data_IF_336159982258
#
_entry.id   IF_336159982258
#
_cell.length_a   1.000
_cell.length_b   1.000
_cell.length_c   1.000
_cell.angle_alpha   90.00
_cell.angle_beta   90.00
_cell.angle_gamma   90.00
#
_symmetry.space_group_name_H-M   'P 1'
#
loop_
_entity.id
_entity.type
_entity.pdbx_description
1 polymer ?
#
# COMPACT_ATOMS: atom_id res chain seq x y z
N UNK A 1 29.00 -13.26 28.83
CA UNK A 1 28.82 -12.51 28.43
C UNK A 1 29.58 -10.61 28.08
N UNK A 2 29.60 -10.13 27.15
CA UNK A 2 29.84 -9.19 26.21
C UNK A 2 28.77 -8.30 26.03
N UNK A 3 29.17 -6.93 27.19
CA UNK A 3 28.47 -5.99 26.91
C UNK A 3 28.96 -5.42 25.53
N UNK A 4 28.54 -4.95 25.24
CA UNK A 4 28.46 -3.84 23.58
C UNK A 4 28.44 -2.81 24.30
N UNK A 5 28.71 -1.92 25.30
CA UNK A 5 28.89 -0.44 25.05
C UNK A 5 28.69 0.18 23.93
N UNK A 6 27.95 0.91 24.03
CA UNK A 6 27.74 1.77 22.82
C UNK A 6 29.00 2.18 22.00
N UNK A 7 29.57 1.20 21.74
CA UNK A 7 30.92 2.29 20.73
C UNK A 7 31.33 2.16 19.60
N UNK A 8 31.46 3.08 18.67
CA UNK A 8 31.87 3.01 17.55
C UNK A 8 32.87 2.26 16.86
N UNK A 9 33.16 0.95 16.39
CA UNK A 9 33.88 0.61 15.54
C UNK A 9 34.99 0.92 14.54
N UNK A 10 36.33 1.20 14.51
CA UNK A 10 36.93 1.48 13.61
C UNK A 10 37.83 0.28 12.94
N UNK A 11 38.10 0.09 11.73
CA UNK A 11 38.89 -1.19 11.16
C UNK A 11 38.08 -0.89 9.80
N UNK A 12 38.77 -2.16 8.94
CA UNK A 12 38.07 -2.34 7.75
C UNK A 12 36.78 -3.06 8.09
N UNK A 13 36.87 -3.73 8.65
CA UNK A 13 35.47 -4.35 8.43
C UNK A 13 34.18 -3.95 8.79
N UNK A 14 34.41 -2.88 9.63
CA UNK A 14 33.46 -1.73 10.13
C UNK A 14 33.03 -0.11 9.30
N UNK A 15 34.18 -0.03 8.26
CA UNK A 15 34.01 1.21 7.23
C UNK A 15 33.66 0.84 6.28
N UNK A 16 32.96 1.64 4.92
CA UNK A 16 32.96 1.50 3.93
C UNK A 16 34.52 2.05 2.83
N UNK A 17 33.85 0.99 1.86
CA UNK A 17 35.25 1.66 0.86
C UNK A 17 34.67 2.74 -0.21
N UNK A 18 35.50 4.42 0.45
CA UNK A 18 34.67 5.22 -0.55
C UNK A 18 34.48 5.22 -2.17
N UNK A 19 34.25 5.21 -3.18
CA UNK A 19 34.16 5.67 -4.53
C UNK A 19 36.06 6.45 -4.63
N UNK A 20 36.56 6.69 -5.62
CA UNK A 20 37.40 7.37 -5.78
C UNK A 20 36.79 9.12 -6.18
N UNK A 21 36.92 9.67 -5.76
CA UNK A 21 36.86 10.79 -6.35
C UNK A 21 37.86 11.53 -7.22
N UNK A 22 37.20 12.06 -8.25
CA UNK A 22 37.73 12.48 -9.49
C UNK A 22 37.39 13.61 -10.10
N UNK A 23 38.10 14.49 -9.31
CA UNK A 23 37.76 16.30 -9.83
C UNK A 23 38.50 16.53 -11.21
N UNK A 24 37.54 17.62 -11.89
CA UNK A 24 37.81 18.14 -13.33
C UNK A 24 37.32 17.14 -14.66
N UNK A 25 36.60 15.39 -14.02
CA UNK A 25 36.26 15.24 -15.12
C UNK A 25 34.61 15.58 -15.26
N UNK A 26 33.68 15.99 -16.33
CA UNK A 26 33.15 16.50 -16.67
C UNK A 26 32.18 14.76 -16.28
N UNK A 27 30.40 14.90 -15.34
CA UNK A 27 30.00 13.86 -15.67
C UNK A 27 29.72 12.93 -16.64
N UNK A 28 29.83 13.35 -18.23
CA UNK A 28 29.95 13.01 -19.13
C UNK A 28 30.90 12.21 -19.86
N UNK A 29 31.88 12.24 -19.19
CA UNK A 29 33.41 11.68 -19.52
C UNK A 29 33.61 10.43 -18.55
N UNK A 30 32.85 10.53 -17.79
CA UNK A 30 32.53 9.44 -16.49
C UNK A 30 32.09 7.95 -17.22
N UNK A 31 32.81 6.99 -17.16
CA UNK A 31 32.38 5.64 -17.31
C UNK A 31 30.70 5.28 -17.01
N UNK A 32 30.15 5.46 -17.65
CA UNK A 32 28.64 4.72 -17.17
C UNK A 32 28.69 3.93 -15.91
N UNK A 33 28.13 4.19 -14.82
CA UNK A 33 28.23 3.69 -13.43
C UNK A 33 27.53 1.92 -13.79
N UNK A 34 28.57 0.66 -13.88
CA UNK A 34 27.81 -0.16 -14.33
C UNK A 34 26.44 -0.92 -13.96
N UNK A 35 25.92 0.23 -12.69
CA UNK A 35 24.49 -0.20 -12.36
C UNK A 35 23.37 0.84 -12.86
N UNK A 36 23.76 1.32 -13.30
CA UNK A 36 23.05 2.55 -13.99
C UNK A 36 22.15 1.75 -15.20
N UNK A 37 22.73 0.46 -15.70
CA UNK A 37 22.56 -0.50 -16.78
C UNK A 37 21.02 -1.64 -16.24
N UNK A 38 21.43 -0.88 -14.74
CA UNK A 38 19.96 -2.42 -14.38
C UNK A 38 18.89 -1.39 -13.83
N UNK A 39 17.25 -2.02 -14.83
CA UNK A 39 16.23 -1.58 -14.56
C UNK A 39 16.23 -1.69 -13.25
N UNK A 40 16.70 -0.94 -11.64
CA UNK A 40 15.96 -1.24 -10.40
C UNK A 40 14.60 0.08 -10.06
N UNK A 41 14.44 0.89 -10.80
CA UNK A 41 12.84 1.70 -10.63
C UNK A 41 12.20 1.35 -11.64
N UNK A 42 10.56 1.53 -11.51
CA UNK A 42 10.08 2.07 -12.58
C UNK A 42 9.04 3.31 -12.48
N UNK A 43 8.84 4.13 -13.58
CA UNK A 43 8.30 5.52 -13.64
C UNK A 43 6.52 4.83 -13.38
N UNK A 44 6.24 5.19 -12.60
CA UNK A 44 4.77 5.47 -12.22
C UNK A 44 3.95 6.47 -12.35
N UNK A 45 4.89 7.33 -12.33
CA UNK A 45 3.90 9.07 -12.42
C UNK A 45 4.78 10.15 -12.39
N UNK A 46 4.87 11.03 -13.24
CA UNK A 46 5.28 12.46 -13.91
C UNK A 46 4.34 13.66 -13.35
N UNK A 47 4.78 14.16 -12.68
CA UNK A 47 4.19 15.98 -12.40
C UNK A 47 3.76 16.46 -13.58
N UNK A 48 3.02 17.19 -13.44
CA UNK A 48 2.34 18.36 -14.39
C UNK A 48 1.36 17.89 -15.68
N UNK A 49 1.95 16.33 -16.21
CA UNK A 49 1.39 16.32 -16.93
C UNK A 49 -0.16 16.38 -17.51
N UNK A 50 -0.79 16.82 -16.38
CA UNK A 50 -2.31 17.22 -16.80
C UNK A 50 -2.46 18.41 -15.63
N UNK A 51 -3.50 18.78 -15.84
CA UNK A 51 -4.20 19.97 -15.21
C UNK A 51 -4.56 19.67 -13.98
N UNK A 52 -4.38 20.28 -12.80
CA UNK A 52 -5.26 19.58 -11.43
C UNK A 52 -7.23 20.08 -11.68
N UNK A 53 -7.72 20.49 -12.68
CA UNK A 53 -8.97 20.52 -12.89
C UNK A 53 -9.42 19.69 -13.32
N UNK A 54 -8.87 19.06 -14.41
CA UNK A 54 -8.75 17.47 -15.53
C UNK A 54 -8.42 16.53 -15.05
N UNK A 55 -7.52 16.23 -13.98
CA UNK A 55 -7.31 15.32 -12.99
C UNK A 55 -8.14 15.18 -12.03
N UNK A 56 -8.85 16.02 -11.01
CA UNK A 56 -10.03 15.89 -10.51
C UNK A 56 -11.40 15.66 -10.75
N UNK A 57 -11.82 15.87 -12.23
CA UNK A 57 -12.36 15.40 -12.63
C UNK A 57 -12.35 13.85 -13.60
N UNK A 58 -11.19 13.68 -13.78
CA UNK A 58 -11.02 12.43 -13.95
C UNK A 58 -11.42 11.09 -13.20
N UNK A 59 -10.49 11.58 -11.28
CA UNK A 59 -10.61 10.31 -10.46
C UNK A 59 -12.16 10.71 -9.86
N UNK A 60 -12.83 11.82 -10.17
CA UNK A 60 -14.23 11.59 -9.56
C UNK A 60 -14.77 10.75 -10.62
N UNK A 61 -14.66 10.31 -12.13
CA UNK A 61 -15.48 10.00 -12.85
C UNK A 61 -15.13 8.19 -12.71
N UNK A 62 -13.85 8.10 -12.40
CA UNK A 62 -12.59 7.07 -12.41
C UNK A 62 -13.78 6.17 -10.86
N UNK A 63 -13.79 7.24 -9.51
CA UNK A 63 -14.49 6.55 -8.72
C UNK A 63 -16.42 6.30 -8.54
N UNK A 64 -16.57 7.20 -9.80
CA UNK A 64 -18.29 6.91 -9.77
C UNK A 64 -18.20 5.68 -10.45
N UNK A 65 -16.95 4.94 -11.39
CA UNK A 65 -17.27 3.51 -12.58
C UNK A 65 -17.10 2.50 -10.78
N UNK A 66 -16.00 2.89 -9.85
CA UNK A 66 -15.95 2.27 -8.90
C UNK A 66 -17.31 2.14 -8.26
N UNK A 67 -17.73 3.05 -7.34
CA UNK A 67 -19.03 2.87 -6.87
C UNK A 67 -20.28 2.17 -7.77
N UNK A 68 -20.43 2.28 -9.13
CA UNK A 68 -21.40 1.71 -9.65
C UNK A 68 -20.83 -0.06 -9.55
N UNK A 69 -19.59 -0.50 -9.90
CA UNK A 69 -19.28 -1.75 -10.35
C UNK A 69 -19.76 -2.34 -8.87
N UNK A 70 -19.42 -1.69 -7.84
CA UNK A 70 -19.56 -2.31 -6.07
C UNK A 70 -21.26 -2.28 -6.37
N UNK A 71 -22.05 -1.65 -6.19
CA UNK A 71 -23.48 -1.94 -6.70
C UNK A 71 -23.91 -3.23 -7.56
N UNK A 72 -23.22 -3.02 -9.03
CA UNK A 72 -23.75 -4.18 -9.56
C UNK A 72 -23.04 -5.78 -9.35
N UNK A 73 -22.09 -5.82 -8.41
CA UNK A 73 -21.79 -7.07 -7.81
C UNK A 73 -22.15 -8.19 -6.83
N UNK A 74 -23.58 -7.49 -6.58
CA UNK A 74 -24.24 -7.88 -5.68
C UNK A 74 -24.15 -6.87 -4.35
N UNK A 75 -23.97 -6.00 -4.09
CA UNK A 75 -23.07 -5.25 -3.32
C UNK A 75 -24.35 -4.27 -2.92
N UNK A 76 -25.24 -3.33 -1.72
CA UNK A 76 -25.92 -2.44 -1.31
C UNK A 76 -24.74 -0.99 -1.61
N UNK A 77 -26.01 -0.01 -1.74
CA UNK A 77 -25.01 1.40 -1.84
C UNK A 77 -23.87 1.66 -0.73
N UNK A 78 -24.15 1.15 0.18
CA UNK A 78 -22.48 1.20 1.34
C UNK A 78 -21.47 0.75 0.76
N UNK A 79 -21.60 -0.30 0.18
CA UNK A 79 -20.73 -1.37 -1.00
C UNK A 79 -20.04 -0.60 -2.32
N UNK A 80 -20.86 -0.06 -3.12
CA UNK A 80 -20.27 1.58 -4.02
C UNK A 80 -19.70 2.64 -3.20
N UNK A 81 -20.26 2.55 -2.30
CA UNK A 81 -19.83 4.02 -1.68
C UNK A 81 -18.30 3.94 -0.88
N UNK A 82 -18.30 2.32 -0.64
CA UNK A 82 -16.22 2.20 0.27
C UNK A 82 -15.89 2.13 -1.05
N UNK A 83 -16.39 1.11 -2.07
CA UNK A 83 -15.66 0.72 -3.12
C UNK A 83 -14.76 2.39 -4.37
N UNK A 84 -15.69 3.39 -3.90
CA UNK A 84 -15.49 4.50 -4.17
C UNK A 84 -14.15 5.73 -3.56
N UNK A 85 -14.65 5.11 -2.51
CA UNK A 85 -13.66 6.43 -1.70
C UNK A 85 -12.35 5.21 -1.25
N UNK A 86 -12.10 4.25 -1.25
CA UNK A 86 -11.06 3.26 -0.95
C UNK A 86 -9.62 4.04 -1.73
N UNK A 87 -8.58 4.33 -1.29
CA UNK A 87 -6.97 4.77 -2.03
C UNK A 87 -7.04 3.68 -3.14
N UNK A 88 -6.90 2.06 -2.80
CA UNK A 88 -6.75 1.02 -4.08
C UNK A 88 -7.91 2.04 -5.58
N UNK A 89 -8.85 2.59 -5.31
CA UNK A 89 -9.52 3.04 -6.24
C UNK A 89 -8.49 3.94 -7.08
N UNK A 90 -8.15 4.72 -6.18
CA UNK A 90 -7.50 6.27 -6.94
C UNK A 90 -6.03 5.74 -6.95
N UNK A 91 -5.21 5.19 -6.74
CA UNK A 91 -4.04 4.24 -7.21
C UNK A 91 -4.07 3.91 -8.55
N UNK A 92 -4.87 3.24 -8.36
CA UNK A 92 -5.36 2.22 -9.88
C UNK A 92 -5.87 3.22 -11.15
N UNK A 93 -6.46 4.47 -10.80
CA UNK A 93 -6.81 5.38 -11.42
C UNK A 93 -5.32 6.54 -12.16
N UNK A 94 -5.18 6.43 -10.90
CA UNK A 94 -3.39 7.62 -10.88
C UNK A 94 -2.49 6.31 -12.21
N UNK A 95 -2.33 5.09 -12.07
CA UNK A 95 -1.63 3.92 -12.74
C UNK A 95 -2.61 4.22 -14.27
N UNK A 96 -3.31 3.82 -14.17
CA UNK A 96 -4.29 3.94 -15.86
C UNK A 96 -3.99 5.07 -16.19
N UNK A 97 -4.15 6.57 -15.80
CA UNK A 97 -3.88 7.86 -16.27
C UNK A 97 -2.23 7.88 -16.99
N UNK A 98 -1.13 7.46 -15.81
CA UNK A 98 -0.12 7.00 -16.33
C UNK A 98 0.40 6.20 -17.27
N UNK A 99 -0.22 4.94 -17.45
CA UNK A 99 -0.10 4.32 -18.84
C UNK A 99 -0.76 4.37 -19.90
N UNK A 100 -1.94 5.40 -19.67
CA UNK A 100 -2.92 5.84 -20.57
C UNK A 100 -2.17 7.15 -21.50
N UNK A 101 -0.83 7.33 -21.04
CA UNK A 101 0.16 8.96 -21.31
C UNK A 101 -0.62 10.25 -20.89
N UNK A 102 -1.31 9.66 -19.84
CA UNK A 102 -2.11 11.22 -19.68
C UNK A 102 -3.55 11.79 -20.11
N UNK A 103 -3.65 10.90 -21.18
CA UNK A 103 -5.00 10.96 -21.33
C UNK A 103 -6.09 10.50 -20.91
N UNK A 104 -7.20 11.33 -20.21
CA UNK A 104 -7.89 10.76 -19.65
C UNK A 104 -9.09 10.15 -20.30
N UNK A 105 -9.16 10.32 -21.55
CA UNK A 105 -10.50 9.55 -22.26
C UNK A 105 -9.86 7.95 -23.00
N UNK A 106 -8.73 8.12 -22.59
CA UNK A 106 -8.04 6.58 -22.90
C UNK A 106 -7.98 6.05 -21.59
N UNK A 107 -7.22 6.72 -20.81
CA UNK A 107 -7.97 6.09 -19.12
C UNK A 107 -9.00 6.09 -18.60
N UNK A 108 -10.42 5.97 -18.77
CA UNK A 108 -11.48 6.02 -18.81
C UNK A 108 -12.02 4.81 -19.52
N UNK A 109 -11.77 4.51 -20.81
CA UNK A 109 -12.29 3.83 -21.71
C UNK A 109 -11.16 2.38 -20.93
N UNK A 110 -10.35 2.32 -20.66
CA UNK A 110 -9.01 1.71 -20.07
C UNK A 110 -10.24 0.78 -18.86
N UNK A 111 -10.63 1.45 -17.65
CA UNK A 111 -11.13 1.81 -16.60
C UNK A 111 -12.70 0.75 -16.63
N UNK A 112 -13.16 1.27 -18.15
CA UNK A 112 -14.36 0.53 -18.54
C UNK A 112 -14.28 -1.05 -17.99
N UNK A 113 -13.12 -1.56 -18.87
CA UNK A 113 -12.73 -3.05 -18.13
C UNK A 113 -12.31 -3.76 -17.33
N UNK A 114 -11.93 -2.76 -16.20
CA UNK A 114 -11.31 -3.40 -15.55
C UNK A 114 -11.22 -1.83 -14.34
N UNK A 115 -12.98 -1.96 -13.45
CA UNK A 115 -12.93 -0.31 -12.92
C UNK A 115 -12.57 -0.42 -11.20
N UNK A 116 -12.15 -1.45 -10.57
CA UNK A 116 -11.33 -2.30 -10.10
C UNK A 116 -10.44 -2.91 -10.19
N UNK A 117 -8.68 -2.47 -9.61
CA UNK A 117 -8.26 -4.04 -9.51
C UNK A 117 -8.51 -5.62 -8.99
N UNK A 118 -8.67 -6.13 -10.01
CA UNK A 118 -8.85 -7.61 -8.92
C UNK A 118 -7.98 -8.20 -8.01
N UNK A 119 -8.55 -7.60 -6.27
CA UNK A 119 -8.23 -7.88 -5.67
C UNK A 119 -8.14 -7.90 -4.45
N UNK A 120 -9.45 -6.50 -4.39
CA UNK A 120 -9.95 -5.10 -2.94
C UNK A 120 -11.02 -6.07 -2.33
N UNK A 121 -12.08 -6.10 -3.31
CA UNK A 121 -13.49 -6.41 -2.82
C UNK A 121 -13.63 -8.04 -2.04
N UNK A 122 -12.66 -8.83 -2.42
CA UNK A 122 -12.63 -10.31 -1.87
C UNK A 122 -11.88 -11.23 -0.93
N UNK A 123 -10.71 -10.14 -1.15
CA UNK A 123 -9.97 -11.11 0.63
C UNK A 123 -10.41 -11.07 1.50
N UNK A 124 -10.42 -11.78 2.25
CA UNK A 124 -11.44 -11.91 3.47
C UNK A 124 -13.07 -11.73 3.64
N UNK A 125 -13.36 -13.29 3.78
CA UNK A 125 -15.40 -13.53 4.19
C UNK A 125 -14.98 -12.93 5.84
N UNK A 126 -16.74 -13.05 6.01
CA UNK A 126 -17.02 -12.89 7.15
C UNK A 126 -15.96 -13.75 8.61
N UNK A 127 -16.01 -15.13 7.96
CA UNK A 127 -15.69 -16.42 8.62
C UNK A 127 -13.73 -16.10 8.86
N UNK A 128 -13.14 -15.67 8.15
CA UNK A 128 -11.86 -15.34 8.13
C UNK A 128 -11.86 -14.02 8.85
N UNK A 129 -12.70 -12.97 8.66
CA UNK A 129 -12.98 -11.95 9.79
C UNK A 129 -12.85 -12.52 11.03
N UNK A 130 -14.18 -13.06 11.50
CA UNK A 130 -14.10 -13.80 12.89
C UNK A 130 -12.79 -14.54 13.12
N UNK A 131 -12.46 -15.21 12.63
CA UNK A 131 -11.19 -16.10 12.81
C UNK A 131 -9.61 -15.09 13.20
N UNK A 132 -9.88 -14.01 12.16
CA UNK A 132 -8.65 -13.30 12.89
C UNK A 132 -8.71 -12.01 13.84
N UNK A 133 -10.03 -11.93 14.27
CA UNK A 133 -10.77 -11.28 15.58
C UNK A 133 -9.96 -11.86 16.37
N UNK A 134 -10.56 -13.29 16.48
CA UNK A 134 -9.97 -14.27 17.68
C UNK A 134 -8.85 -14.94 17.63
N UNK A 135 -7.96 -14.84 17.00
CA UNK A 135 -6.38 -14.93 16.91
C UNK A 135 -6.15 -13.65 17.71
N UNK A 136 -6.08 -12.22 16.94
CA UNK A 136 -5.54 -10.77 17.73
C UNK A 136 -6.22 -11.08 19.74
N UNK A 137 -7.33 -11.49 19.46
CA UNK A 137 -7.67 -11.91 20.91
C UNK A 137 -6.87 -12.59 21.76
N UNK A 138 -6.64 -13.66 21.11
CA UNK A 138 -5.07 -14.57 21.55
C UNK A 138 -4.42 -14.97 21.70
N UNK A 139 -3.65 -14.11 20.72
CA UNK A 139 -2.21 -14.48 20.31
C UNK A 139 -1.74 -12.83 20.31
N UNK A 140 -2.55 -11.59 20.64
CA UNK A 140 -1.94 -10.58 20.13
C UNK A 140 -1.47 -10.28 18.99
N UNK A 141 -0.76 -9.75 18.66
CA UNK A 141 -0.16 -9.01 17.36
C UNK A 141 0.70 -9.88 16.53
N UNK A 142 0.85 -11.28 17.15
CA UNK A 142 1.75 -12.35 16.59
C UNK A 142 0.79 -13.08 15.25
N UNK A 143 1.08 -12.25 14.29
CA UNK A 143 0.34 -12.76 13.14
C UNK A 143 1.02 -14.10 12.10
N UNK A 144 2.16 -14.87 12.54
CA UNK A 144 2.68 -15.80 12.25
C UNK A 144 1.80 -17.09 12.93
N UNK A 145 1.23 -17.21 14.05
CA UNK A 145 0.76 -17.70 15.10
C UNK A 145 -0.82 -18.02 14.59
N UNK A 146 -1.43 -16.74 14.44
CA UNK A 146 -2.78 -16.25 13.95
C UNK A 146 -2.93 -17.02 12.39
N UNK A 147 -1.65 -16.62 12.13
CA UNK A 147 -1.44 -17.90 9.97
C UNK A 147 -1.70 -19.15 10.55
N UNK A 148 -0.94 -19.63 11.33
CA UNK A 148 -0.60 -20.97 11.14
C UNK A 148 -1.74 -21.78 11.85
N UNK A 149 -2.43 -21.13 12.92
CA UNK A 149 -3.69 -21.76 13.74
C UNK A 149 -4.61 -21.78 13.31
N UNK A 150 -5.09 -20.66 12.55
CA UNK A 150 -6.55 -19.96 12.69
C UNK A 150 -6.73 -19.58 10.85
N UNK A 151 -5.61 -19.37 10.06
CA UNK A 151 -6.03 -18.71 9.07
C UNK A 151 -4.79 -19.36 7.97
N UNK A 152 -4.51 -20.94 7.83
CA UNK A 152 -3.57 -21.37 7.16
C UNK A 152 -3.29 -20.73 5.88
N UNK A 153 -3.97 -20.65 4.97
CA UNK A 153 -4.66 -19.78 3.98
C UNK A 153 -4.17 -19.04 3.27
N UNK A 154 -3.81 -18.05 4.46
CA UNK A 154 -3.42 -16.92 3.89
C UNK A 154 -2.07 -16.26 3.99
N UNK A 155 -1.52 -15.35 3.91
CA UNK A 155 0.02 -14.93 4.08
C UNK A 155 -0.19 -13.82 5.31
N UNK A 156 1.14 -14.02 6.30
CA UNK A 156 1.57 -13.38 7.10
C UNK A 156 1.36 -11.44 6.99
N UNK A 157 1.62 -11.11 5.58
CA UNK A 157 1.75 -10.10 4.79
C UNK A 157 0.20 -9.86 5.02
N UNK A 158 -0.61 -10.69 4.16
CA UNK A 158 -1.83 -10.17 4.28
C UNK A 158 -2.73 -10.02 5.32
N UNK A 159 -2.60 -10.52 6.27
CA UNK A 159 -3.09 -10.23 7.78
C UNK A 159 -2.60 -9.57 8.43
N UNK A 160 -1.35 -8.65 7.83
CA UNK A 160 -0.46 -7.23 8.56
C UNK A 160 -1.50 -6.34 7.98
N UNK A 161 -1.18 -6.59 6.60
CA UNK A 161 -2.53 -5.44 5.66
C UNK A 161 -4.06 -5.15 6.47
N UNK A 162 -4.52 -6.20 6.68
CA UNK A 162 -6.22 -6.07 6.92
C UNK A 162 -5.83 -5.90 8.39
N UNK A 163 -4.80 -5.89 8.97
CA UNK A 163 -4.73 -5.32 10.78
C UNK A 163 -5.15 -4.12 10.42
N UNK A 164 -4.16 -3.44 9.88
CA UNK A 164 -4.32 -1.92 9.58
C UNK A 164 -5.40 -1.38 8.92
N UNK A 165 -5.78 -1.86 7.84
CA UNK A 165 -7.66 -1.54 7.37
C UNK A 165 -8.34 -1.79 8.70
N UNK A 166 -8.48 -2.80 9.18
CA UNK A 166 -9.62 -2.67 10.36
C UNK A 166 -9.54 -1.98 11.22
N UNK A 167 -8.50 -1.93 11.57
CA UNK A 167 -7.99 -0.94 12.67
C UNK A 167 -8.92 0.06 12.48
N UNK A 168 -8.83 0.60 11.03
CA UNK A 168 -9.42 2.19 10.37
C UNK A 168 -10.45 2.18 10.92
N UNK A 169 -11.62 1.15 10.96
CA UNK A 169 -13.04 1.10 10.70
C UNK A 169 -13.95 1.21 11.66
N UNK A 170 -14.70 2.78 11.49
CA UNK A 170 -15.49 3.23 12.70
C UNK A 170 -16.29 1.95 13.56
N UNK A 171 -15.95 1.62 14.91
CA UNK A 171 -16.64 0.60 15.67
C UNK A 171 -15.93 0.14 16.06
N UNK A 172 -14.63 -0.27 15.25
CA UNK A 172 -13.65 -1.27 16.43
C UNK A 172 -13.00 -0.62 17.11
N UNK A 173 -12.52 0.73 17.11
CA UNK A 173 -11.89 1.96 17.66
C UNK A 173 -12.33 1.87 19.03
N UNK A 174 -13.32 1.10 19.30
CA UNK A 174 -14.26 1.57 20.81
C UNK A 174 -13.70 0.43 21.46
N UNK A 175 -13.01 -0.58 21.16
CA UNK A 175 -13.50 -1.48 22.06
C UNK A 175 -11.65 -2.17 22.08
N UNK A 176 -10.87 -1.89 21.58
CA UNK A 176 -9.41 -1.90 22.36
C UNK A 176 -9.06 -2.10 24.28
N UNK A 177 -8.70 -3.05 24.21
CA UNK A 177 -8.60 -3.05 25.31
C UNK A 177 -7.50 -2.08 26.46
N UNK A 178 -7.47 -1.02 26.14
CA UNK A 178 -6.66 -0.14 26.36
C UNK A 178 -7.22 1.59 26.46
N UNK A 179 -8.69 1.44 25.97
CA UNK A 179 -9.92 2.45 26.59
C UNK A 179 -10.16 2.48 27.76
N UNK A 180 -9.55 2.22 28.87
CA UNK A 180 -9.63 1.72 30.53
C UNK A 180 -8.09 1.91 31.10
N UNK A 181 -7.54 3.12 30.96
CA UNK A 181 -6.38 3.37 31.84
C UNK A 181 -5.96 5.16 31.49
N UNK A 182 -6.43 6.12 31.52
CA UNK A 182 -5.83 6.53 32.86
C UNK A 182 -6.62 7.47 32.96
N UNK A 183 -7.74 7.49 34.04
CA UNK A 183 -8.61 8.45 34.73
C UNK A 183 -8.01 8.11 36.32
N UNK A 184 -7.39 9.51 36.72
CA UNK A 184 -6.66 10.14 37.92
C UNK A 184 -5.35 9.69 38.13
N UNK A 185 -4.69 10.33 38.09
CA UNK A 185 -4.54 11.75 39.44
C UNK A 185 -4.61 13.30 38.85
#
# INVERSE_FOLDING_TARGET
>A
MATTQGEIRVGPGNQARLPEYRPGVPPEQLSPDPEHSRTREELRWVPAMTLDSDLLMYLRAARSMAAFAGMCDGGCPEDGANAASRDDTTINALDVLHDSGYDPGKALQALVKCPVPKGIDKKWSEEETKRFVKGLRQFGKNFFRIRKDLLPHRDTPELVEFYYLWKKTPGQITTGPTAGAVRAH
#
